data_IF_905565451087
#
_entry.id   IF_905565451087
#
_cell.length_a   1.000
_cell.length_b   1.000
_cell.length_c   1.000
_cell.angle_alpha   90.00
_cell.angle_beta   90.00
_cell.angle_gamma   90.00
#
_symmetry.space_group_name_H-M   'P 1'
#
loop_
_entity.id
_entity.type
_entity.pdbx_description
1 polymer ?
#
# COMPACT_ATOMS: atom_id res chain seq x y z
N UNK A 1 16.56 -22.65 2.43
CA UNK A 1 16.84 -22.31 1.59
C UNK A 1 16.60 -20.69 0.93
N UNK A 2 15.39 -20.59 1.46
CA UNK A 2 14.81 -19.22 1.13
C UNK A 2 15.10 -17.93 2.66
N UNK A 3 15.74 -18.76 3.56
CA UNK A 3 15.82 -17.28 4.44
C UNK A 3 16.62 -16.35 4.71
N UNK A 4 16.77 -16.16 3.24
CA UNK A 4 17.59 -14.66 2.99
C UNK A 4 16.67 -13.93 2.74
N UNK A 5 15.22 -13.99 1.88
CA UNK A 5 13.78 -13.12 1.71
C UNK A 5 13.30 -12.84 2.66
N UNK A 6 13.15 -13.88 3.55
CA UNK A 6 12.74 -13.16 5.11
C UNK A 6 13.58 -12.50 5.84
N UNK A 7 14.60 -11.94 5.80
CA UNK A 7 15.21 -11.53 5.99
C UNK A 7 15.62 -10.03 5.10
N UNK A 8 15.25 -10.60 4.25
CA UNK A 8 15.29 -8.76 3.16
C UNK A 8 13.55 -8.20 3.75
N UNK A 9 12.75 -9.05 3.69
CA UNK A 9 11.25 -8.36 4.15
C UNK A 9 11.32 -7.95 5.39
N UNK A 10 12.36 -8.35 6.39
CA UNK A 10 12.53 -8.12 7.67
C UNK A 10 13.15 -6.41 7.53
N UNK A 11 14.16 -6.50 6.79
CA UNK A 11 14.97 -5.26 6.80
C UNK A 11 13.94 -3.98 5.64
N UNK A 12 13.14 -4.54 5.15
CA UNK A 12 12.29 -4.02 4.07
C UNK A 12 11.25 -3.61 4.94
N UNK A 13 10.74 -3.50 6.32
CA UNK A 13 9.89 -2.90 7.27
C UNK A 13 10.42 -2.22 7.80
N UNK A 14 11.56 -2.56 8.12
CA UNK A 14 12.25 -1.04 8.74
C UNK A 14 12.79 0.35 7.85
N UNK A 15 13.27 -0.18 6.86
CA UNK A 15 14.17 0.49 5.97
C UNK A 15 13.24 0.83 4.37
N UNK A 16 12.49 1.59 3.84
CA UNK A 16 11.59 1.33 2.94
C UNK A 16 13.04 1.61 1.48
N UNK A 17 14.06 2.16 2.03
CA UNK A 17 15.14 2.79 1.10
C UNK A 17 16.21 1.24 0.93
N UNK A 18 16.54 0.30 2.04
CA UNK A 18 16.87 -0.76 1.77
C UNK A 18 15.93 -1.88 0.98
N UNK A 19 14.75 -1.97 0.93
CA UNK A 19 14.23 -2.29 0.17
C UNK A 19 13.81 -1.97 -1.25
N UNK A 20 13.96 -0.67 -1.40
CA UNK A 20 13.92 -0.54 -3.00
C UNK A 20 15.31 -1.34 -3.44
N UNK A 21 16.42 -1.34 -2.54
CA UNK A 21 17.72 -1.37 -3.49
C UNK A 21 17.48 -2.56 -3.56
N UNK A 22 17.31 -3.62 -2.83
CA UNK A 22 17.14 -4.97 -3.09
C UNK A 22 15.93 -5.57 -4.08
N UNK A 23 15.20 -5.02 -4.24
CA UNK A 23 13.98 -5.35 -5.15
C UNK A 23 14.70 -4.76 -6.38
N UNK A 24 15.91 -3.68 -6.53
CA UNK A 24 16.20 -3.70 -7.77
C UNK A 24 17.02 -4.57 -8.46
N UNK A 25 18.14 -5.51 -7.32
CA UNK A 25 18.51 -5.83 -7.71
C UNK A 25 18.31 -7.38 -8.17
N UNK A 26 17.21 -8.05 -7.43
CA UNK A 26 16.46 -9.06 -7.68
C UNK A 26 16.12 -8.57 -8.89
N UNK A 27 15.45 -7.41 -9.66
CA UNK A 27 15.07 -7.40 -10.32
C UNK A 27 15.88 -7.33 -12.09
N UNK A 28 17.03 -7.31 -11.82
CA UNK A 28 18.14 -6.76 -12.58
C UNK A 28 18.96 -8.56 -13.02
N UNK A 29 18.61 -9.54 -11.83
CA UNK A 29 19.25 -11.21 -11.71
C UNK A 29 17.93 -11.70 -12.60
N UNK A 30 16.46 -11.25 -12.30
CA UNK A 30 15.44 -12.40 -12.71
C UNK A 30 14.65 -11.20 -13.95
N UNK A 31 15.89 -10.65 -15.13
CA UNK A 31 15.46 -10.07 -15.71
C UNK A 31 13.79 -10.30 -17.12
N UNK A 32 13.51 -11.21 -16.99
CA UNK A 32 12.84 -12.51 -18.19
C UNK A 32 11.22 -12.39 -17.04
N UNK A 33 11.50 -12.24 -15.88
CA UNK A 33 10.28 -12.80 -14.60
C UNK A 33 9.04 -11.55 -15.12
N UNK A 34 8.22 -11.67 -14.76
CA UNK A 34 6.85 -11.27 -15.50
C UNK A 34 6.52 -10.39 -14.67
N UNK A 35 6.38 -8.70 -15.28
CA UNK A 35 6.49 -7.89 -14.55
C UNK A 35 4.73 -7.43 -14.20
N UNK A 36 4.42 -8.06 -13.34
CA UNK A 36 2.86 -7.55 -12.62
C UNK A 36 2.52 -6.08 -13.17
N UNK A 37 1.49 -6.47 -13.88
CA UNK A 37 0.82 -5.05 -14.13
C UNK A 37 -0.22 -4.59 -13.07
N UNK A 38 -0.56 -3.21 -13.74
CA UNK A 38 -1.08 -2.22 -12.62
C UNK A 38 -2.60 -3.30 -11.98
N UNK A 39 -3.55 -3.63 -13.08
CA UNK A 39 -4.70 -4.39 -12.58
C UNK A 39 -4.29 -5.59 -11.44
N UNK A 40 -3.15 -6.26 -12.14
CA UNK A 40 -2.64 -7.46 -11.06
C UNK A 40 -2.63 -7.03 -9.68
N UNK A 41 -1.88 -6.16 -9.70
CA UNK A 41 -1.23 -5.64 -8.30
C UNK A 41 -2.87 -5.18 -7.43
N UNK A 42 -3.81 -4.33 -8.61
CA UNK A 42 -4.81 -3.73 -7.81
C UNK A 42 -5.59 -4.96 -7.14
N UNK A 43 -6.45 -6.38 -8.24
CA UNK A 43 -6.92 -7.06 -7.51
C UNK A 43 -5.81 -7.90 -6.30
N UNK A 44 -5.02 -7.92 -6.11
CA UNK A 44 -4.54 -8.25 -4.83
C UNK A 44 -4.72 -7.72 -3.89
N UNK A 45 -4.44 -6.67 -3.55
CA UNK A 45 -4.97 -5.38 -2.98
C UNK A 45 -6.41 -5.39 -2.58
N UNK A 46 -7.15 -5.85 -3.35
CA UNK A 46 -8.65 -6.51 -3.11
C UNK A 46 -8.82 -7.46 -2.37
N UNK A 47 -8.13 -8.45 -2.67
CA UNK A 47 -8.46 -9.78 -2.11
C UNK A 47 -7.71 -9.67 -0.50
N UNK A 48 -6.63 -9.20 0.01
CA UNK A 48 -6.50 -8.94 1.09
C UNK A 48 -7.17 -8.16 1.76
N UNK A 49 -7.51 -7.24 1.05
CA UNK A 49 -8.98 -6.09 1.56
C UNK A 49 -9.93 -6.87 2.14
N UNK A 50 -9.85 -7.61 1.25
CA UNK A 50 -11.65 -8.21 1.47
C UNK A 50 -11.96 -9.21 2.47
N UNK A 51 -10.34 -9.85 2.93
CA UNK A 51 -10.46 -10.51 4.16
C UNK A 51 -9.85 -9.69 5.64
N UNK A 52 -9.34 -8.80 5.25
CA UNK A 52 -8.93 -7.88 6.59
C UNK A 52 -9.45 -6.88 7.43
N UNK A 53 -10.21 -5.83 6.24
CA UNK A 53 -10.81 -4.61 6.31
C UNK A 53 -12.25 -5.15 6.90
N UNK A 54 -12.55 -4.42 8.21
CA UNK A 54 -14.46 -3.79 8.67
C UNK A 54 -14.86 -3.30 7.60
N UNK A 55 -16.28 -3.39 7.66
CA UNK A 55 -17.43 -3.50 7.35
C UNK A 55 -17.37 -1.68 7.76
N UNK A 56 -17.72 -0.90 6.27
CA UNK A 56 -17.31 0.59 6.12
C UNK A 56 -16.16 1.05 5.25
N UNK A 57 -15.12 0.01 5.67
CA UNK A 57 -13.87 0.53 5.18
C UNK A 57 -13.62 0.84 3.45
N UNK A 58 -13.01 2.05 3.26
CA UNK A 58 -12.77 2.16 1.89
C UNK A 58 -11.05 2.46 1.84
N UNK A 59 -10.65 2.16 0.89
CA UNK A 59 -9.23 1.93 0.42
C UNK A 59 -9.47 2.53 -0.96
N UNK A 60 -8.29 3.65 -1.04
CA UNK A 60 -7.84 4.81 -2.28
C UNK A 60 -6.58 4.17 -2.86
N UNK A 61 -6.70 4.20 -4.13
CA UNK A 61 -5.04 4.87 -4.57
C UNK A 61 -4.86 5.86 -5.34
N UNK A 62 -3.99 6.69 -4.30
CA UNK A 62 -3.94 7.85 -4.97
C UNK A 62 -2.23 8.30 -5.21
N UNK A 63 -1.69 9.20 -5.66
CA UNK A 63 -0.61 9.31 -6.02
C UNK A 63 0.27 9.02 -7.42
N UNK A 64 1.23 8.65 -7.64
CA UNK A 64 1.70 8.48 -9.37
C UNK A 64 1.38 7.54 -10.14
N UNK A 65 0.92 6.41 -8.83
CA UNK A 65 0.35 4.95 -9.63
C UNK A 65 -1.65 5.39 -10.04
N UNK A 66 -1.91 5.91 -9.41
CA UNK A 66 -3.10 6.88 -9.14
C UNK A 66 -3.33 7.41 -11.01
N UNK A 67 -2.36 8.25 -10.68
CA UNK A 67 -2.01 9.43 -12.24
C UNK A 67 -1.85 9.27 -13.46
N UNK A 68 -0.74 7.99 -13.14
CA UNK A 68 -0.22 7.37 -14.74
C UNK A 68 0.92 7.30 -14.75
N UNK A 69 1.86 8.31 -14.41
CA UNK A 69 3.31 9.06 -13.81
C UNK A 69 4.49 8.14 -13.27
N UNK A 70 3.56 6.75 -12.68
CA UNK A 70 4.63 5.80 -11.54
C UNK A 70 5.97 5.43 -12.86
N UNK A 71 7.15 5.12 -12.06
CA UNK A 71 8.01 4.32 -12.25
C UNK A 71 7.77 2.98 -12.11
N UNK A 72 8.21 2.01 -12.57
CA UNK A 72 8.53 0.85 -12.13
C UNK A 72 8.97 0.50 -10.66
N UNK A 73 9.77 1.09 -10.07
CA UNK A 73 10.32 1.55 -8.58
C UNK A 73 9.09 2.35 -7.47
N UNK A 74 8.19 2.98 -8.62
CA UNK A 74 7.63 3.62 -7.82
C UNK A 74 6.34 3.04 -6.25
N UNK A 75 6.30 3.71 -5.32
CA UNK A 75 5.56 3.00 -4.22
C UNK A 75 3.93 3.42 -4.76
N UNK A 76 3.22 1.90 -4.26
CA UNK A 76 1.25 2.37 -4.36
C UNK A 76 1.35 3.04 -3.20
N UNK A 77 0.79 4.23 -3.05
CA UNK A 77 0.40 4.85 -2.44
C UNK A 77 -0.98 4.76 -1.55
N UNK A 78 -1.69 4.02 -0.55
CA UNK A 78 -2.95 3.99 -0.23
C UNK A 78 -2.93 4.64 0.82
N UNK A 79 -5.06 5.51 0.55
CA UNK A 79 -5.37 5.63 1.50
C UNK A 79 -6.17 4.65 2.07
N UNK A 80 -6.01 4.31 3.70
CA UNK A 80 -7.44 3.82 4.09
C UNK A 80 -8.32 4.79 5.06
N UNK A 81 -9.51 4.33 4.93
CA UNK A 81 -10.06 4.88 5.92
C UNK A 81 -11.65 4.04 6.20
N UNK A 82 -11.58 3.97 7.54
CA UNK A 82 -12.01 3.41 8.56
C UNK A 82 -13.25 3.94 9.15
N UNK A 83 -14.34 2.84 9.07
CA UNK A 83 -15.64 3.81 10.00
C UNK A 83 -15.92 3.46 11.51
N UNK A 84 -15.11 4.13 11.70
CA UNK A 84 -15.12 4.02 13.64
C UNK A 84 -14.64 5.41 14.36
N UNK A 85 -15.21 5.22 15.15
CA UNK A 85 -15.13 6.98 15.82
C UNK A 85 -13.34 7.76 16.40
N UNK A 86 -12.84 6.68 16.32
CA UNK A 86 -11.26 7.16 16.31
C UNK A 86 -10.36 5.43 16.49
N UNK A 87 -8.78 6.06 15.77
CA UNK A 87 -8.32 5.19 15.24
C UNK A 87 -7.59 4.61 16.87
N UNK A 88 -6.88 3.11 16.63
CA UNK A 88 -6.61 2.41 18.00
C UNK A 88 -4.81 2.01 17.56
N UNK A 89 -4.45 2.13 18.75
CA UNK A 89 -3.04 1.39 18.22
C UNK A 89 -2.75 0.24 17.39
N UNK A 90 -3.64 -0.77 17.77
CA UNK A 90 -3.81 -1.62 17.09
C UNK A 90 -4.16 -2.28 15.68
N UNK A 91 -4.96 -0.86 15.05
CA UNK A 91 -5.36 -0.57 13.60
C UNK A 91 -4.35 -0.81 13.08
N UNK A 92 -3.10 -0.41 12.91
CA UNK A 92 -2.00 -0.70 11.55
C UNK A 92 -1.78 -2.45 11.80
N UNK A 93 -1.43 -3.18 13.19
CA UNK A 93 -1.58 -4.66 12.45
C UNK A 93 -2.72 -5.45 12.25
N UNK A 94 -3.64 -5.07 12.35
CA UNK A 94 -5.17 -5.90 11.96
C UNK A 94 -5.19 -4.97 10.38
N UNK A 95 -4.97 -3.76 9.70
CA UNK A 95 -5.55 -3.71 8.54
C UNK A 95 -4.66 -3.40 7.71
N UNK A 96 -3.87 -2.36 8.39
CA UNK A 96 -2.54 -1.82 7.15
C UNK A 96 -1.64 -2.38 7.04
N UNK A 97 -1.45 -3.03 8.31
CA UNK A 97 0.62 -4.39 7.84
C UNK A 97 -0.25 -5.62 7.16
N UNK A 98 -1.46 -5.95 7.10
CA UNK A 98 -1.54 -7.48 6.14
C UNK A 98 -1.37 -6.81 4.49
N UNK A 99 -1.67 -5.49 4.36
CA UNK A 99 -1.80 -4.93 2.84
C UNK A 99 -0.65 -5.12 2.52
N UNK A 100 0.54 -3.85 3.51
CA UNK A 100 1.92 -4.15 3.19
C UNK A 100 2.57 -5.28 3.53
N UNK A 101 1.93 -6.42 3.80
CA UNK A 101 2.77 -7.43 3.73
C UNK A 101 2.43 -7.86 2.41
N UNK A 102 1.12 -7.69 1.46
CA UNK A 102 0.70 -8.42 0.24
C UNK A 102 1.54 -8.13 -0.63
N UNK A 103 2.18 -6.58 -0.62
CA UNK A 103 3.20 -6.06 -1.53
C UNK A 103 4.37 -6.44 -1.54
N UNK A 104 5.31 -7.15 0.05
CA UNK A 104 6.29 -7.71 -0.30
C UNK A 104 6.49 -8.98 -0.80
N UNK A 105 5.32 -9.75 -1.18
CA UNK A 105 5.32 -10.94 -1.80
C UNK A 105 5.45 -10.93 -3.35
N UNK A 106 5.13 -9.91 -3.96
CA UNK A 106 4.94 -9.19 -4.81
C UNK A 106 6.31 -8.23 -5.33
N UNK A 107 6.73 -8.30 -4.71
CA UNK A 107 8.40 -6.95 -4.70
C UNK A 107 8.05 -5.58 -4.85
N UNK A 108 6.69 -5.15 -4.70
CA UNK A 108 5.87 -3.75 -4.06
C UNK A 108 6.38 -3.62 -2.96
N UNK A 109 6.17 -1.63 -3.23
CA UNK A 109 5.80 -1.30 -1.17
C UNK A 109 4.88 -0.77 -1.90
N UNK A 110 4.16 -1.27 -0.87
CA UNK A 110 2.34 -0.42 -0.17
C UNK A 110 2.71 0.35 0.56
N UNK A 111 2.27 1.89 0.41
CA UNK A 111 2.45 2.82 1.06
C UNK A 111 1.46 2.85 1.99
N UNK A 112 0.84 2.39 3.10
CA UNK A 112 -0.59 2.75 3.53
C UNK A 112 -0.73 3.79 4.63
N UNK A 113 -1.47 4.68 4.45
CA UNK A 113 -2.17 6.21 5.67
C UNK A 113 -3.31 5.73 5.89
N UNK A 114 -3.72 5.40 7.54
CA UNK A 114 -4.71 5.58 7.85
C UNK A 114 -5.31 6.75 8.64
N UNK A 115 -6.65 6.83 7.74
CA UNK A 115 -7.40 7.52 9.44
C UNK A 115 -8.76 7.07 9.58
N UNK A 116 -9.46 7.66 9.96
CA UNK A 116 -10.88 7.35 10.17
C UNK A 116 -11.88 8.49 9.21
N UNK A 117 -12.86 7.86 9.07
CA UNK A 117 -13.69 8.87 8.00
C UNK A 117 -13.82 10.04 8.43
N UNK A 118 -14.14 10.41 9.76
CA UNK A 118 -14.11 11.66 10.30
C UNK A 118 -12.85 12.51 10.40
N UNK A 119 -11.77 11.76 10.69
CA UNK A 119 -10.40 12.53 10.70
C UNK A 119 -9.99 13.13 9.57
N UNK A 120 -10.57 11.86 8.15
CA UNK A 120 -10.56 12.57 6.89
C UNK A 120 -11.51 13.89 6.29
N UNK A 121 -12.26 13.48 6.63
CA UNK A 121 -13.13 14.70 6.31
C UNK A 121 -13.23 15.92 7.04
N UNK A 122 -12.59 15.71 8.19
CA UNK A 122 -12.80 17.19 9.06
C UNK A 122 -11.43 17.72 9.29
N UNK A 123 -10.48 17.01 8.30
CA UNK A 123 -8.98 17.20 8.11
C UNK A 123 -8.32 18.67 8.25
N UNK A 124 -7.44 19.38 9.24
CA UNK A 124 -6.95 20.79 8.61
C UNK A 124 -6.89 20.49 7.28
N UNK A 125 -7.24 21.27 6.40
CA UNK A 125 -6.93 20.74 4.95
C UNK A 125 -5.29 21.56 4.31
N UNK A 126 -4.50 20.90 4.85
CA UNK A 126 -2.79 20.29 4.64
C UNK A 126 -2.88 20.06 3.28
N UNK A 127 -1.53 20.60 2.55
CA UNK A 127 -1.29 20.13 0.84
C UNK A 127 -1.49 18.15 0.74
N UNK A 128 -1.46 17.73 2.12
CA UNK A 128 -1.68 16.40 1.75
C UNK A 128 -2.89 15.79 1.45
N UNK A 129 -3.90 16.51 2.16
CA UNK A 129 -4.96 16.16 2.13
C UNK A 129 -5.32 16.52 0.46
N UNK A 130 -5.19 17.60 -0.05
CA UNK A 130 -5.59 18.13 -1.35
C UNK A 130 -5.11 17.20 -2.43
N UNK A 131 -3.75 17.13 -2.31
CA UNK A 131 -3.41 16.07 -3.34
C UNK A 131 -3.89 15.15 -3.70
N UNK A 132 -4.24 14.18 -2.28
CA UNK A 132 -4.44 12.68 -2.39
C UNK A 132 -6.42 12.97 -3.12
N UNK A 133 -7.02 13.95 -2.48
CA UNK A 133 -8.09 14.15 -3.13
C UNK A 133 -8.41 14.29 -4.38
N UNK A 134 -7.09 15.05 -4.83
CA UNK A 134 -7.81 15.09 -6.28
C UNK A 134 -7.00 14.07 -7.66
N UNK A 135 -6.25 13.23 -7.10
CA UNK A 135 -5.64 12.01 -7.40
C UNK A 135 -6.26 10.31 -7.03
N UNK A 136 -7.10 10.68 -5.93
CA UNK A 136 -7.17 9.36 -5.31
C UNK A 136 -8.63 8.90 -6.30
N UNK A 137 -8.56 7.15 -6.03
CA UNK A 137 -8.94 6.18 -7.10
C UNK A 137 -9.49 5.27 -6.47
N UNK A 138 -10.99 5.20 -5.98
CA UNK A 138 -11.32 4.10 -5.33
C UNK A 138 -11.01 2.68 -5.65
N UNK A 139 -10.55 1.63 -4.94
CA UNK A 139 -10.16 0.61 -5.33
C UNK A 139 -11.05 -0.46 -4.05
N UNK A 140 -10.97 -0.35 -3.39
CA UNK A 140 -11.66 -1.32 -2.19
C UNK A 140 -13.12 -0.42 -1.92
N UNK A 141 -13.54 -1.13 -1.14
CA UNK A 141 -15.66 -0.77 -0.28
C UNK A 141 -15.95 -1.94 -0.02
N UNK A 142 -15.85 -1.90 1.68
CA UNK A 142 -16.95 -3.03 2.11
C UNK A 142 -18.22 -2.56 2.66
#
# INVERSE_FOLDING_TARGET
>A
MHTGMSLCALDALSNPKIWKSQKKSVYLQSINEITMNKTEVIESIRQVASTVLPQGSKLYLYGSRARGDAHEDSDWDLLLLLDKPQKESTDFDKYAYPIMARGFDMWQYFSVHTYTKDEWDNSPHAMFYYNVEKDKQLIYES
#
